data_IF_146292247356
#
_entry.id   IF_146292247356
#
_cell.length_a   1.000
_cell.length_b   1.000
_cell.length_c   1.000
_cell.angle_alpha   90.00
_cell.angle_beta   90.00
_cell.angle_gamma   90.00
#
_symmetry.space_group_name_H-M   'P 1'
#
loop_
_entity.id
_entity.type
_entity.pdbx_description
1 polymer ?
#
# COMPACT_ATOMS: atom_id res chain seq x y z
N UNK A 1 1.93 -5.39 -19.52
CA UNK A 1 2.54 -4.50 -19.54
C UNK A 1 3.45 -4.55 -17.50
N UNK A 2 4.24 -3.95 -17.23
CA UNK A 2 4.94 -3.87 -15.95
C UNK A 2 4.74 -2.82 -15.42
N UNK A 3 4.85 -2.46 -14.22
CA UNK A 3 4.23 -1.30 -13.22
C UNK A 3 5.61 -1.57 -12.16
N UNK A 4 6.16 -0.33 -11.90
CA UNK A 4 7.13 0.10 -10.93
C UNK A 4 6.93 1.05 -10.05
N UNK A 5 7.50 1.28 -8.86
CA UNK A 5 7.37 2.21 -7.92
C UNK A 5 8.77 2.30 -7.32
N UNK A 6 9.16 3.45 -7.65
CA UNK A 6 10.54 3.82 -6.74
C UNK A 6 10.32 5.50 -5.78
N UNK A 7 10.71 5.14 -4.76
CA UNK A 7 10.43 6.77 -4.07
C UNK A 7 11.76 6.51 -2.85
N UNK A 8 11.62 8.01 -2.27
CA UNK A 8 13.04 8.30 -0.75
C UNK A 8 12.24 8.11 0.35
N UNK A 9 10.34 7.36 0.04
CA UNK A 9 9.96 7.78 0.90
C UNK A 9 9.55 6.66 1.73
N UNK A 10 8.81 6.14 2.59
CA UNK A 10 8.22 4.64 2.98
C UNK A 10 7.24 4.59 1.59
N UNK A 11 7.23 3.03 1.08
CA UNK A 11 6.84 2.99 -0.15
C UNK A 11 5.02 2.75 0.62
N UNK A 12 4.69 2.85 1.52
CA UNK A 12 3.24 2.79 2.46
C UNK A 12 2.92 4.39 2.41
N UNK A 13 3.83 5.45 2.34
CA UNK A 13 3.45 6.66 2.25
C UNK A 13 2.50 7.22 1.66
N UNK A 14 2.15 8.36 2.03
CA UNK A 14 0.47 8.74 1.07
C UNK A 14 1.18 8.80 -0.69
N UNK A 15 2.11 9.23 -0.88
CA UNK A 15 2.09 9.36 -2.64
C UNK A 15 2.52 7.86 -3.51
N UNK A 16 3.23 7.26 -2.72
CA UNK A 16 3.34 5.97 -3.44
C UNK A 16 2.14 5.13 -3.28
N UNK A 17 1.34 5.33 -2.08
CA UNK A 17 0.26 4.66 -1.66
C UNK A 17 -0.59 4.69 -3.22
N UNK A 18 -1.22 5.84 -3.11
CA UNK A 18 -1.65 6.46 -4.18
C UNK A 18 -2.23 5.16 -5.37
N UNK A 19 -1.04 4.70 -5.71
CA UNK A 19 -0.96 4.16 -6.80
C UNK A 19 -1.50 2.35 -7.01
N UNK A 20 -1.48 1.77 -5.38
CA UNK A 20 -1.87 0.62 -5.38
C UNK A 20 -3.15 0.44 -3.69
N UNK A 21 -3.00 1.43 -3.16
CA UNK A 21 -3.81 0.80 -1.99
C UNK A 21 -5.53 2.11 -2.35
N UNK A 22 -6.37 1.52 -1.39
CA UNK A 22 -7.86 2.13 -1.52
C UNK A 22 -7.69 2.27 0.38
N UNK A 23 -7.66 3.18 1.42
CA UNK A 23 -7.83 3.36 2.42
C UNK A 23 -8.66 4.50 2.73
N UNK A 24 -9.44 4.59 3.91
CA UNK A 24 -9.65 5.92 4.41
C UNK A 24 -8.67 6.98 5.01
N UNK A 25 -7.82 6.84 5.37
CA UNK A 25 -6.42 7.56 5.70
C UNK A 25 -5.22 7.01 5.36
N UNK A 26 -4.26 8.12 5.25
CA UNK A 26 -3.14 8.28 4.61
C UNK A 26 -2.05 7.60 5.37
N UNK A 27 -3.02 7.40 6.67
CA UNK A 27 -1.62 7.51 7.81
C UNK A 27 -2.01 5.75 8.42
N UNK A 28 -2.74 5.39 7.88
CA UNK A 28 -2.94 3.32 8.17
C UNK A 28 -2.10 2.31 7.27
N UNK A 29 -0.60 3.36 7.72
CA UNK A 29 0.69 2.81 7.07
C UNK A 29 0.81 0.92 7.19
N UNK A 30 0.32 0.90 8.44
CA UNK A 30 0.73 -0.81 8.88
C UNK A 30 -0.89 -0.99 9.84
N UNK A 31 -1.02 -2.09 10.58
CA UNK A 31 -2.25 -2.79 11.03
C UNK A 31 -2.36 -1.92 12.52
N UNK A 32 -1.10 -1.32 13.21
CA UNK A 32 -1.13 -0.38 14.41
C UNK A 32 -1.73 0.65 14.38
N UNK A 33 -1.76 1.47 13.40
CA UNK A 33 -1.96 2.88 12.45
C UNK A 33 -3.92 2.35 12.36
N UNK A 34 -4.28 1.52 12.36
CA UNK A 34 -5.92 0.89 12.14
C UNK A 34 -6.69 0.97 13.68
N UNK A 35 -7.61 2.06 13.99
CA UNK A 35 -8.37 1.89 14.60
C UNK A 35 -9.04 0.14 14.85
N UNK A 36 -9.16 -0.33 16.11
CA UNK A 36 -9.38 -1.73 16.33
C UNK A 36 -10.74 -2.20 15.62
N UNK A 37 -11.85 -1.37 15.65
CA UNK A 37 -13.27 -1.72 14.78
C UNK A 37 -13.31 -1.65 13.51
N UNK A 38 -11.83 -1.45 12.97
CA UNK A 38 -11.57 -1.09 11.35
C UNK A 38 -11.04 -2.39 10.76
N UNK A 39 -10.16 -3.13 11.66
CA UNK A 39 -9.55 -4.13 11.35
C UNK A 39 -10.33 -5.64 10.31
N UNK A 40 -11.58 -5.21 10.70
CA UNK A 40 -12.00 -6.73 9.94
C UNK A 40 -12.66 -5.97 8.61
N UNK A 41 -13.16 -5.24 8.22
CA UNK A 41 -13.16 -4.24 7.14
C UNK A 41 -12.23 -3.69 5.95
N UNK A 42 -10.83 -3.14 6.72
CA UNK A 42 -9.92 -2.57 6.44
C UNK A 42 -8.62 -2.95 6.49
N UNK A 43 -8.21 -3.68 5.07
CA UNK A 43 -6.74 -4.51 5.00
C UNK A 43 -5.88 -2.54 5.45
N UNK A 44 -4.77 -2.63 6.08
CA UNK A 44 -3.69 -1.62 5.87
C UNK A 44 -2.89 -1.22 4.60
N UNK A 45 -2.14 -0.36 4.76
CA UNK A 45 -1.23 -0.19 2.83
C UNK A 45 -0.41 -1.02 2.70
N UNK A 46 0.08 -1.46 3.73
CA UNK A 46 0.95 -2.54 3.62
C UNK A 46 0.62 -4.16 3.29
N UNK A 47 -0.57 -4.03 3.93
CA UNK A 47 -0.98 -5.56 3.36
C UNK A 47 -1.62 -5.52 1.89
N UNK A 48 -2.16 -4.18 1.89
CA UNK A 48 -2.79 -4.02 0.12
C UNK A 48 -1.62 -3.88 -0.39
N UNK A 49 -0.62 -3.67 -0.38
CA UNK A 49 0.78 -3.65 -1.63
C UNK A 49 1.16 -5.10 -1.59
N UNK A 50 0.98 -6.38 -0.56
CA UNK A 50 1.54 -7.32 -1.06
C UNK A 50 0.19 -8.38 -1.48
N UNK A 51 -0.76 -8.09 -0.71
CA UNK A 51 -1.88 -8.81 -0.53
C UNK A 51 -2.95 -8.68 -2.16
N UNK A 52 -3.15 -7.53 -2.76
CA UNK A 52 -4.03 -6.71 -4.10
C UNK A 52 -3.90 -6.54 -4.43
N UNK A 53 -4.40 -6.32 -5.95
CA UNK A 53 -4.47 -6.08 -7.08
C UNK A 53 -4.43 -4.03 -6.83
N UNK A 54 -3.36 -3.63 -7.39
CA UNK A 54 -2.12 -3.90 -8.07
C UNK A 54 -0.92 -4.34 -7.43
N UNK A 55 -1.14 -4.17 -6.52
CA UNK A 55 0.10 -4.25 -5.83
C UNK A 55 0.85 -5.39 -5.67
N UNK A 56 0.52 -6.29 -5.71
CA UNK A 56 0.72 -7.78 -5.78
C UNK A 56 1.62 -7.97 -6.81
N UNK A 57 1.09 -7.26 -8.29
CA UNK A 57 2.14 -7.30 -9.22
C UNK A 57 2.83 -6.11 -9.68
N UNK A 58 3.22 -5.68 -9.07
CA UNK A 58 4.13 -4.20 -8.68
C UNK A 58 5.55 -5.15 -9.29
N UNK A 59 6.78 -4.76 -10.42
CA UNK A 59 7.79 -5.39 -10.52
C UNK A 59 8.10 -4.27 -10.88
N UNK A 60 9.47 -3.68 -10.60
CA UNK A 60 11.01 -3.05 -11.14
C UNK A 60 11.80 -4.34 -11.59
N UNK A 61 11.84 -3.98 -13.29
CA UNK A 61 13.05 -5.10 -13.25
C UNK A 61 14.22 -4.49 -13.89
N UNK A 62 15.59 -4.44 -13.70
CA UNK A 62 16.92 -3.95 -13.77
C UNK A 62 16.78 -4.06 -15.58
N UNK A 63 17.67 -3.26 -15.85
CA UNK A 63 17.64 -3.21 -17.32
C UNK A 63 18.58 -3.87 -17.78
#
# INVERSE_FOLDING_TARGET
>A
KSTGIVTNTRITHGTPSALYARSPSRYWEDNAKIPPHSHASCKDIARQLVENEPGRNINVSPI
#
